data_IF_438661066946
#
_entry.id   IF_438661066946
#
_cell.length_a   1.000
_cell.length_b   1.000
_cell.length_c   1.000
_cell.angle_alpha   90.00
_cell.angle_beta   90.00
_cell.angle_gamma   90.00
#
_symmetry.space_group_name_H-M   'P 1'
#
loop_
_entity.id
_entity.type
_entity.pdbx_description
1 polymer ?
#
# COMPACT_ATOMS: atom_id res chain seq x y z
N UNK A 1 17.91 -6.34 -9.07
CA UNK A 1 17.84 -5.37 -9.45
C UNK A 1 19.06 -4.30 -8.64
N UNK A 2 19.66 -3.02 -9.63
CA UNK A 2 20.38 -2.43 -9.01
C UNK A 2 20.27 -1.94 -7.61
N UNK A 3 18.84 -1.80 -7.22
CA UNK A 3 18.24 -1.68 -6.23
C UNK A 3 18.27 -2.66 -4.70
N UNK A 4 18.74 -3.88 -4.92
CA UNK A 4 18.60 -5.20 -4.07
C UNK A 4 19.77 -5.13 -3.11
N UNK A 5 20.82 -4.40 -3.44
CA UNK A 5 22.34 -4.05 -2.58
C UNK A 5 22.16 -2.70 -1.88
N UNK A 6 20.81 -2.03 -2.08
CA UNK A 6 21.01 -0.39 -1.68
C UNK A 6 20.71 -0.84 0.21
N UNK A 7 21.60 -0.03 0.83
CA UNK A 7 21.80 -0.26 2.47
C UNK A 7 20.48 0.60 2.81
N UNK A 8 19.36 0.27 2.91
CA UNK A 8 18.56 1.76 3.68
C UNK A 8 18.19 1.19 5.13
N UNK A 9 19.09 0.60 5.86
CA UNK A 9 19.12 0.77 7.32
C UNK A 9 18.92 1.95 8.15
N UNK A 10 19.56 2.85 7.28
CA UNK A 10 19.27 3.89 7.93
C UNK A 10 19.01 5.30 7.25
N UNK A 11 17.75 5.08 6.09
CA UNK A 11 16.33 5.57 5.78
C UNK A 11 15.71 6.05 6.75
N UNK A 12 14.91 7.02 6.58
CA UNK A 12 13.84 7.20 7.63
C UNK A 12 12.78 7.71 6.48
N UNK A 13 13.24 8.21 5.69
CA UNK A 13 11.75 8.91 4.99
C UNK A 13 12.02 8.06 3.02
N UNK A 14 10.78 7.62 2.87
CA UNK A 14 11.13 7.11 1.19
C UNK A 14 9.83 7.63 0.41
N UNK A 15 9.69 9.00 1.22
CA UNK A 15 8.36 9.99 0.16
C UNK A 15 8.82 9.78 -1.20
N UNK A 16 7.70 9.93 -2.06
CA UNK A 16 7.90 10.29 -3.51
C UNK A 16 9.22 9.09 -3.75
N UNK A 17 9.53 8.44 -4.00
CA UNK A 17 11.21 7.75 -4.02
C UNK A 17 10.86 7.05 -5.82
N UNK A 18 9.25 6.53 -6.06
CA UNK A 18 9.14 6.50 -7.35
C UNK A 18 8.03 7.56 -7.58
N UNK A 19 7.69 8.05 -7.32
CA UNK A 19 6.70 8.50 -7.88
C UNK A 19 6.74 9.48 -9.16
N UNK A 20 5.72 9.22 -9.95
CA UNK A 20 5.76 10.00 -11.50
C UNK A 20 6.31 8.68 -12.34
N UNK A 21 6.79 7.56 -11.99
CA UNK A 21 7.62 6.55 -12.80
C UNK A 21 6.73 5.86 -13.93
N UNK A 22 6.37 6.17 -14.99
CA UNK A 22 5.80 5.74 -15.72
C UNK A 22 5.91 4.48 -16.17
N UNK A 23 7.74 4.31 -16.22
CA UNK A 23 8.00 2.69 -16.62
C UNK A 23 8.55 1.52 -15.82
N UNK A 24 8.16 2.20 -14.30
CA UNK A 24 7.82 1.50 -13.62
C UNK A 24 6.87 -0.04 -13.45
N UNK A 25 7.46 -1.48 -14.10
CA UNK A 25 6.86 -2.42 -13.86
C UNK A 25 6.90 -3.34 -12.87
N UNK A 26 7.71 -3.28 -12.05
CA UNK A 26 7.86 -4.24 -11.25
C UNK A 26 8.64 -3.69 -9.94
N UNK A 27 8.27 -3.94 -8.92
CA UNK A 27 9.03 -3.83 -7.02
C UNK A 27 10.69 -4.74 -7.41
N UNK A 28 10.42 -5.70 -8.35
CA UNK A 28 11.78 -6.79 -8.03
C UNK A 28 12.93 -6.01 -6.85
N UNK A 29 13.62 -6.66 -6.34
CA UNK A 29 14.93 -5.67 -5.28
C UNK A 29 14.58 -5.18 -4.38
N UNK A 30 13.56 -5.03 -4.33
CA UNK A 30 12.79 -4.27 -2.75
C UNK A 30 12.36 -5.28 -2.07
N UNK A 31 12.34 -6.71 -1.87
CA UNK A 31 12.13 -7.25 -0.85
C UNK A 31 12.73 -7.35 0.54
N UNK A 32 13.98 -7.02 0.11
CA UNK A 32 15.16 -6.98 1.04
C UNK A 32 15.43 -6.08 1.74
N UNK A 33 14.96 -4.60 1.38
CA UNK A 33 15.09 -3.39 2.02
C UNK A 33 14.62 -3.06 3.16
N UNK A 34 15.56 -3.03 4.38
CA UNK A 34 15.26 -2.71 5.72
C UNK A 34 14.61 -1.20 5.95
N UNK A 35 13.41 -1.57 6.23
CA UNK A 35 12.30 -0.49 6.51
C UNK A 35 11.70 -0.09 7.91
N UNK A 36 12.82 -1.17 8.90
CA UNK A 36 12.23 -0.72 10.26
C UNK A 36 12.09 0.39 10.61
N UNK A 37 12.97 1.67 9.68
CA UNK A 37 12.95 3.20 10.55
C UNK A 37 12.31 4.00 9.32
N UNK A 38 11.64 3.53 8.59
CA UNK A 38 11.30 4.21 7.32
C UNK A 38 9.57 4.65 8.45
N UNK A 39 9.62 6.52 8.48
CA UNK A 39 8.62 6.94 9.24
C UNK A 39 7.67 7.77 8.12
N UNK A 40 7.91 7.84 6.33
CA UNK A 40 6.73 8.22 5.58
C UNK A 40 7.34 8.00 4.23
N UNK A 41 6.21 7.35 3.94
CA UNK A 41 5.90 6.74 2.63
C UNK A 41 5.23 7.56 1.58
N UNK A 42 5.12 8.90 1.82
CA UNK A 42 4.50 9.84 1.06
C UNK A 42 4.27 9.43 -0.09
N UNK A 43 3.01 9.42 -1.14
CA UNK A 43 2.93 8.68 -2.51
C UNK A 43 4.77 8.49 -3.01
N UNK A 44 5.11 7.09 -2.17
CA UNK A 44 6.23 6.46 -2.34
C UNK A 44 6.24 6.00 -3.78
N UNK A 45 5.15 5.22 -4.21
CA UNK A 45 4.60 4.59 -5.74
C UNK A 45 3.37 5.16 -6.07
N UNK A 46 3.21 6.46 -5.99
CA UNK A 46 2.24 7.45 -7.11
C UNK A 46 2.35 7.88 -8.48
N UNK A 47 1.64 7.51 -8.83
CA UNK A 47 1.51 7.94 -10.33
C UNK A 47 2.02 7.00 -11.40
N UNK A 48 2.15 5.86 -11.22
CA UNK A 48 3.08 4.79 -11.19
C UNK A 48 2.32 4.20 -13.17
N UNK A 49 2.69 4.36 -14.31
CA UNK A 49 2.22 4.20 -15.70
C UNK A 49 1.94 2.24 -15.93
N UNK A 50 3.17 1.60 -14.87
CA UNK A 50 3.27 0.56 -15.72
C UNK A 50 3.70 -1.14 -14.21
N UNK A 51 3.17 -0.01 -12.93
CA UNK A 51 3.52 -1.11 -11.68
C UNK A 51 2.18 -1.91 -12.34
N UNK A 52 2.27 -3.50 -12.27
CA UNK A 52 0.89 -4.05 -11.96
C UNK A 52 0.79 -4.85 -10.63
N UNK A 53 2.21 -5.59 -10.35
CA UNK A 53 2.08 -6.61 -8.88
C UNK A 53 3.23 -5.70 -8.00
N UNK A 54 2.63 -5.23 -7.04
CA UNK A 54 3.14 -4.41 -5.38
C UNK A 54 3.55 -5.42 -4.55
N UNK A 55 3.12 -7.25 -4.85
CA UNK A 55 4.27 -8.19 -3.77
C UNK A 55 5.39 -8.34 -3.07
N UNK A 56 5.99 -7.64 -3.99
CA UNK A 56 7.46 -7.78 -3.57
C UNK A 56 7.98 -7.12 -2.01
N UNK A 57 6.60 -5.81 -1.88
CA UNK A 57 6.69 -5.20 -0.74
C UNK A 57 6.01 -5.29 0.61
N UNK A 58 5.43 -6.95 0.41
CA UNK A 58 4.62 -7.09 1.51
C UNK A 58 5.16 -7.27 2.91
N UNK A 59 6.29 -8.04 2.70
CA UNK A 59 6.94 -8.06 4.25
C UNK A 59 7.53 -6.65 4.51
N UNK A 60 7.68 -5.54 3.91
CA UNK A 60 8.08 -4.48 4.66
C UNK A 60 7.78 -4.56 5.99
N UNK A 61 8.33 -4.36 6.85
CA UNK A 61 8.19 -3.43 8.46
C UNK A 61 7.75 -2.42 8.37
N UNK A 62 6.73 -1.80 8.87
CA UNK A 62 5.85 -0.44 8.56
C UNK A 62 5.53 0.32 9.70
N UNK A 63 6.07 -0.85 10.89
CA UNK A 63 5.28 -0.14 12.54
C UNK A 63 6.04 1.20 12.84
N UNK A 64 7.05 1.79 12.05
CA UNK A 64 7.29 3.19 12.78
C UNK A 64 7.03 3.93 11.71
N UNK A 65 6.17 3.59 10.63
CA UNK A 65 5.50 4.49 9.31
C UNK A 65 4.20 5.23 10.01
N UNK A 66 4.28 6.60 9.90
CA UNK A 66 3.01 7.57 10.68
C UNK A 66 2.24 8.25 9.54
N UNK A 67 3.11 8.20 8.06
CA UNK A 67 2.25 8.87 6.65
C UNK A 67 2.41 8.04 5.97
N UNK A 68 1.65 7.58 5.07
CA UNK A 68 1.31 7.09 3.81
C UNK A 68 0.66 7.57 2.87
N UNK A 69 0.23 8.98 3.00
CA UNK A 69 -0.80 9.36 1.82
C UNK A 69 -0.27 9.52 0.53
N UNK A 70 -1.54 8.98 -0.22
CA UNK A 70 -1.45 8.81 -1.61
C UNK A 70 -0.23 7.59 -1.82
N UNK A 71 0.17 6.91 -0.88
CA UNK A 71 0.68 5.95 -1.24
C UNK A 71 0.90 5.12 -2.82
N UNK A 72 -0.09 4.63 -3.40
CA UNK A 72 -0.44 4.13 -4.47
C UNK A 72 -1.49 5.28 -5.35
N UNK A 73 -1.67 6.17 -5.10
CA UNK A 73 -2.74 7.42 -5.96
C UNK A 73 -2.23 7.36 -7.46
N UNK A 74 -3.26 6.96 -8.13
CA UNK A 74 -2.81 7.23 -9.99
C UNK A 74 -1.94 6.13 -10.29
N UNK A 75 -1.58 4.99 -9.39
CA UNK A 75 -1.09 3.78 -9.92
C UNK A 75 -1.84 2.49 -10.72
N UNK A 76 -1.33 2.24 -11.67
CA UNK A 76 -2.15 1.21 -12.09
C UNK A 76 -1.99 -0.74 -11.80
N UNK A 77 -1.73 -0.53 -10.35
CA UNK A 77 -1.14 -1.29 -9.35
C UNK A 77 -2.62 -2.62 -9.33
N UNK A 78 -2.68 -3.74 -9.73
CA UNK A 78 -3.69 -4.60 -9.91
C UNK A 78 -3.49 -5.60 -8.65
N UNK A 79 -2.68 -5.90 -7.85
CA UNK A 79 -2.43 -6.54 -6.94
C UNK A 79 -1.44 -6.22 -5.77
N UNK A 80 -2.39 -5.37 -4.40
CA UNK A 80 -1.42 -5.31 -3.45
C UNK A 80 -1.51 -6.08 -1.74
N UNK A 81 -0.41 -6.63 -1.55
CA UNK A 81 -0.84 -7.89 -0.12
C UNK A 81 -0.08 -6.28 0.92
N UNK A 82 -0.66 -6.13 1.57
CA UNK A 82 -0.31 -5.19 2.91
C UNK A 82 -0.75 -6.35 3.90
N UNK A 83 -0.74 -7.26 4.09
CA UNK A 83 -1.44 -8.00 5.37
C UNK A 83 -0.31 -8.43 6.57
N UNK A 84 1.13 -8.28 6.18
CA UNK A 84 1.88 -8.09 7.13
C UNK A 84 2.21 -6.46 7.71
N UNK A 85 1.53 -5.50 6.55
CA UNK A 85 1.72 -4.35 7.50
C UNK A 85 1.14 -3.95 8.74
N UNK A 86 1.96 -3.03 9.04
CA UNK A 86 1.58 -2.53 10.54
C UNK A 86 1.36 -1.31 10.49
N UNK A 87 -0.27 -0.62 10.59
CA UNK A 87 -1.00 0.58 10.68
C UNK A 87 -1.23 1.50 12.05
N UNK A 88 -0.58 0.45 13.13
CA UNK A 88 -0.93 1.10 14.43
C UNK A 88 -0.86 2.74 14.62
N UNK A 89 0.53 3.27 13.99
CA UNK A 89 1.26 4.69 14.26
C UNK A 89 0.58 5.35 13.46
N UNK A 90 -0.09 4.96 11.96
CA UNK A 90 -0.51 6.09 11.41
C UNK A 90 -1.45 7.52 11.48
N UNK A 91 -0.70 8.07 11.72
CA UNK A 91 -1.26 9.42 11.67
C UNK A 91 -2.28 9.91 10.81
N UNK A 92 -1.60 10.04 9.52
CA UNK A 92 -1.76 10.60 8.15
C UNK A 92 -1.91 9.31 7.08
N UNK A 93 -3.13 8.99 6.29
CA UNK A 93 -3.11 8.45 5.28
C UNK A 93 -4.49 8.55 3.96
N UNK A 94 -4.47 10.24 3.77
CA UNK A 94 -5.12 10.08 2.61
C UNK A 94 -4.76 9.52 1.21
N UNK A 95 -6.06 9.29 0.51
CA UNK A 95 -5.87 8.66 -0.52
C UNK A 95 -4.85 7.41 -0.78
N UNK A 96 -4.53 6.45 -0.28
CA UNK A 96 -3.61 5.78 0.02
C UNK A 96 -3.51 4.72 -1.52
N UNK A 97 -4.84 4.62 -1.48
CA UNK A 97 -5.40 3.52 -3.13
C UNK A 97 -6.39 4.71 -3.74
N UNK A 98 -6.11 5.00 -4.46
CA UNK A 98 -7.36 5.96 -5.56
C UNK A 98 -7.27 5.37 -6.60
N UNK A 99 -7.06 4.02 -7.06
CA UNK A 99 -7.60 2.83 -8.79
C UNK A 99 -8.53 1.98 -7.94
N UNK A 100 -9.33 2.11 -8.48
CA UNK A 100 -10.61 1.18 -8.16
C UNK A 100 -9.98 -0.82 -8.54
N UNK A 101 -9.17 -0.81 -9.39
CA UNK A 101 -8.83 -2.19 -9.80
C UNK A 101 -7.87 -2.88 -9.13
N UNK A 102 -7.38 -2.45 -8.30
CA UNK A 102 -6.28 -3.23 -7.42
C UNK A 102 -7.26 -3.86 -6.57
N UNK A 103 -6.85 -5.89 -6.27
CA UNK A 103 -7.19 -6.71 -5.28
C UNK A 103 -6.62 -6.58 -3.98
N UNK A 104 -6.68 -5.99 -2.57
CA UNK A 104 -6.21 -5.75 -1.49
C UNK A 104 -6.33 -6.61 -0.79
N UNK A 105 -4.94 -7.21 -0.47
CA UNK A 105 -5.10 -7.88 1.18
C UNK A 105 -4.45 -7.42 2.29
N UNK A 106 -5.49 -7.44 3.48
CA UNK A 106 -5.17 -6.39 4.72
C UNK A 106 -4.94 -7.17 5.74
N UNK A 107 -4.68 -8.53 6.06
CA UNK A 107 -3.88 -9.50 7.57
C UNK A 107 -5.09 -9.40 8.52
N UNK A 108 -3.89 -9.62 9.81
CA UNK A 108 -4.91 -9.79 10.85
C UNK A 108 -3.80 -8.57 11.49
N UNK A 109 -3.03 -8.61 11.35
CA UNK A 109 -1.94 -7.37 12.18
C UNK A 109 -2.88 -6.16 11.96
N UNK A 110 -3.95 -6.32 11.12
CA UNK A 110 -4.55 -5.25 11.54
C UNK A 110 -5.76 -5.55 12.10
N UNK A 111 -5.68 -4.54 13.77
CA UNK A 111 -6.94 -3.97 14.24
C UNK A 111 -7.55 -3.44 13.01
N UNK A 112 -7.99 -3.64 12.07
CA UNK A 112 -8.44 -2.74 11.49
C UNK A 112 -9.87 -2.91 11.45
N UNK A 113 -10.47 -1.87 12.67
CA UNK A 113 -11.98 -1.06 12.86
C UNK A 113 -12.05 -0.56 11.30
N UNK A 114 -13.78 -0.17 11.58
CA UNK A 114 -13.69 0.37 10.33
C UNK A 114 -13.34 2.03 10.52
N UNK A 115 -12.81 2.26 11.34
CA UNK A 115 -11.98 3.73 11.36
C UNK A 115 -10.20 3.07 11.01
N UNK A 116 -9.95 1.96 10.67
CA UNK A 116 -8.77 1.91 10.40
C UNK A 116 -8.63 2.16 8.73
N UNK A 117 -9.97 1.53 8.12
CA UNK A 117 -10.20 1.22 6.93
C UNK A 117 -10.36 2.92 6.30
N UNK A 118 -11.79 3.55 7.34
CA UNK A 118 -11.28 5.19 7.21
C UNK A 118 -10.26 6.03 6.90
N UNK A 119 -9.13 5.53 7.70
CA UNK A 119 -7.66 6.43 7.85
C UNK A 119 -7.05 5.83 6.76
N UNK A 120 -6.73 4.81 6.23
CA UNK A 120 -6.36 4.47 4.79
C UNK A 120 -6.77 5.26 3.64
N UNK A 121 -8.12 6.09 3.89
CA UNK A 121 -8.43 7.08 2.95
C UNK A 121 -9.47 6.16 1.79
N UNK A 122 -10.11 4.66 2.20
CA UNK A 122 -10.68 3.92 1.55
C UNK A 122 -12.13 4.21 1.80
N UNK A 123 -12.71 5.61 2.07
CA UNK A 123 -13.48 6.17 2.38
C UNK A 123 -14.58 6.26 1.48
N UNK A 124 -14.68 5.83 -0.10
CA UNK A 124 -15.33 5.77 -1.69
C UNK A 124 -15.14 4.33 -1.69
N UNK A 125 -16.00 3.17 -0.80
CA UNK A 125 -15.91 1.80 -0.84
C UNK A 125 -16.53 1.81 -2.54
N UNK A 126 -17.43 2.63 -2.68
CA UNK A 126 -18.41 2.53 -3.93
C UNK A 126 -17.88 2.56 -5.56
N UNK A 127 -16.51 3.18 -4.91
CA UNK A 127 -15.37 3.16 -6.22
C UNK A 127 -14.91 2.03 -6.60
N UNK A 128 -14.82 0.92 -5.90
CA UNK A 128 -13.76 0.03 -6.28
C UNK A 128 -14.86 -0.87 -6.69
N UNK A 129 -13.70 -1.81 -7.77
CA UNK A 129 -14.64 -2.79 -8.76
C UNK A 129 -13.82 -3.88 -8.57
N UNK A 130 -12.95 -4.43 -7.23
CA UNK A 130 -11.98 -5.73 -7.45
C UNK A 130 -12.13 -5.63 -5.63
N UNK A 131 -12.24 -7.26 -5.25
CA UNK A 131 -12.13 -7.57 -3.83
C UNK A 131 -10.97 -6.66 -2.86
N UNK A 132 -11.52 -6.29 -1.66
CA UNK A 132 -10.77 -6.36 -0.40
C UNK A 132 -10.93 -7.42 0.46
N UNK A 133 -9.52 -7.95 1.35
CA UNK A 133 -9.65 -9.63 1.62
C UNK A 133 -8.80 -8.99 2.67
N UNK A 134 -9.79 -9.38 3.78
CA UNK A 134 -9.36 -9.52 5.23
C UNK A 134 -8.70 -11.28 5.39
N UNK A 135 -8.01 -10.85 6.69
CA UNK A 135 -7.24 -12.40 7.01
C UNK A 135 -8.20 -13.67 7.97
N UNK A 136 -9.12 -13.19 8.17
CA UNK A 136 -10.24 -13.97 8.57
C UNK A 136 -10.85 -15.00 7.20
N UNK A 137 -10.36 -14.33 5.82
CA UNK A 137 -11.01 -15.23 5.30
C UNK A 137 -12.37 -14.77 4.24
N UNK A 138 -12.79 -13.85 5.12
CA UNK A 138 -14.03 -13.22 4.98
C UNK A 138 -13.96 -12.11 4.07
N UNK A 139 -14.21 -13.09 2.60
CA UNK A 139 -14.58 -12.17 1.68
C UNK A 139 -15.67 -10.43 1.78
N UNK A 140 -14.81 -9.50 1.88
CA UNK A 140 -15.86 -8.82 2.13
C UNK A 140 -15.98 -7.84 0.55
N UNK A 141 -16.99 -8.26 -0.06
CA UNK A 141 -17.51 -8.00 -1.46
C UNK A 141 -18.22 -6.81 -1.01
N UNK A 142 -17.86 -5.55 -0.76
CA UNK A 142 -18.45 -3.95 -0.97
C UNK A 142 -19.00 -3.97 -2.32
N UNK A 143 -19.91 -4.88 -2.70
CA UNK A 143 -20.48 -4.13 -3.95
C UNK A 143 -21.95 -3.65 -3.40
N UNK A 144 -21.88 -2.27 -2.99
CA UNK A 144 -23.15 -0.99 -2.94
C UNK A 144 -23.60 -1.16 -3.81
N UNK A 145 -24.72 -1.53 -3.89
CA UNK A 145 -25.65 -1.45 -4.83
C UNK A 145 -25.80 -1.73 -6.65
N UNK A 146 -25.50 -2.96 -6.92
CA UNK A 146 -26.21 -3.06 -7.95
C UNK A 146 -26.87 -4.45 -8.06
N UNK A 147 -28.45 -4.22 -7.83
CA UNK A 147 -29.38 -5.35 -8.28
C UNK A 147 -29.67 -5.05 -9.61
#
# INVERSE_FOLDING_TARGET
>A
SALANWDTSNVTDLSMIFNLNSSLATLNGLENWNTSKITDLTAAFANEGSLVDASAIANWNTSNVTNMSALFRGSKTEYLDLSKWDFSNITTASSVINNNKSVVYLGDNATITADNLNKLGLSNFASFNQPIILASGNLYTLLSNKN
#
